data_IF_862523542824
#
_entry.id   IF_862523542824
#
_cell.length_a   1.000
_cell.length_b   1.000
_cell.length_c   1.000
_cell.angle_alpha   90.00
_cell.angle_beta   90.00
_cell.angle_gamma   90.00
#
_symmetry.space_group_name_H-M   'P 1'
#
loop_
_entity.id
_entity.type
_entity.pdbx_description
1 polymer ?
#
# COMPACT_ATOMS: atom_id res chain seq x y z
N UNK A 1 -65.44 -34.70 -80.41
CA UNK A 1 -65.32 -34.38 -81.58
C UNK A 1 -63.65 -33.87 -81.33
N UNK A 2 -62.66 -35.30 -81.54
CA UNK A 2 -62.15 -34.89 -82.59
C UNK A 2 -60.35 -34.16 -82.58
N UNK A 3 -59.83 -35.15 -82.66
CA UNK A 3 -58.72 -35.91 -83.49
C UNK A 3 -57.24 -35.74 -83.09
N UNK A 4 -56.76 -36.49 -82.56
CA UNK A 4 -55.51 -37.20 -83.37
C UNK A 4 -54.56 -36.72 -84.30
N UNK A 5 -52.82 -37.07 -83.86
CA UNK A 5 -52.14 -37.68 -83.66
C UNK A 5 -51.16 -37.55 -83.03
N UNK A 6 -49.98 -38.78 -83.35
CA UNK A 6 -49.15 -38.84 -83.59
C UNK A 6 -47.90 -37.93 -84.30
N UNK A 7 -46.59 -38.42 -83.57
CA UNK A 7 -45.75 -39.63 -83.49
C UNK A 7 -43.95 -38.91 -83.09
N UNK A 8 -43.73 -39.90 -82.89
CA UNK A 8 -42.27 -40.18 -81.74
C UNK A 8 -41.41 -40.02 -83.58
N UNK A 9 -40.07 -40.39 -83.73
CA UNK A 9 -39.39 -40.65 -83.05
C UNK A 9 -37.77 -40.26 -83.13
N UNK A 10 -36.89 -40.69 -81.91
CA UNK A 10 -35.63 -40.57 -82.29
C UNK A 10 -34.40 -38.96 -82.12
N UNK A 11 -33.79 -39.45 -81.88
CA UNK A 11 -32.05 -39.61 -81.69
C UNK A 11 -31.20 -39.20 -80.57
N UNK A 12 -30.92 -40.47 -80.34
CA UNK A 12 -29.98 -40.38 -79.13
C UNK A 12 -28.39 -39.29 -79.51
N UNK A 13 -27.46 -38.35 -78.58
CA UNK A 13 -26.07 -38.27 -78.57
C UNK A 13 -25.65 -37.94 -77.36
N UNK A 14 -25.34 -38.89 -77.06
CA UNK A 14 -23.96 -38.57 -75.84
C UNK A 14 -23.53 -37.65 -75.70
N UNK A 15 -23.28 -36.55 -74.91
CA UNK A 15 -22.25 -35.72 -74.44
C UNK A 15 -22.12 -35.63 -73.26
N UNK A 16 -20.83 -36.37 -73.17
CA UNK A 16 -19.70 -35.93 -72.19
C UNK A 16 -20.08 -34.85 -70.77
N UNK A 17 -19.96 -35.81 -69.64
CA UNK A 17 -19.97 -34.86 -68.27
C UNK A 17 -18.47 -34.93 -68.38
N UNK A 18 -18.09 -33.90 -68.28
CA UNK A 18 -16.98 -33.29 -68.12
C UNK A 18 -17.17 -32.53 -66.75
N UNK A 19 -16.83 -33.58 -65.68
CA UNK A 19 -16.95 -33.24 -64.13
C UNK A 19 -15.52 -31.86 -64.19
N UNK A 20 -16.01 -30.37 -63.80
CA UNK A 20 -15.53 -29.41 -63.74
C UNK A 20 -14.93 -29.15 -62.15
N UNK A 21 -14.25 -30.10 -61.80
CA UNK A 21 -13.22 -29.52 -60.50
C UNK A 21 -13.26 -28.48 -60.38
N UNK A 22 -14.42 -27.48 -60.23
CA UNK A 22 -13.79 -26.07 -59.62
C UNK A 22 -13.26 -26.48 -57.89
N UNK A 23 -11.78 -26.33 -57.93
CA UNK A 23 -10.72 -25.46 -57.16
C UNK A 23 -11.55 -24.38 -56.68
N UNK A 24 -12.21 -24.61 -55.62
CA UNK A 24 -12.91 -23.23 -54.81
C UNK A 24 -12.03 -23.06 -53.86
N UNK A 25 -10.74 -22.30 -54.28
CA UNK A 25 -9.46 -21.88 -53.60
C UNK A 25 -10.41 -20.63 -52.38
N UNK A 26 -10.04 -21.45 -51.12
CA UNK A 26 -11.05 -20.45 -50.17
C UNK A 26 -9.76 -19.36 -50.10
N UNK A 27 -9.83 -18.06 -50.35
CA UNK A 27 -9.11 -17.03 -50.44
C UNK A 27 -8.94 -16.57 -49.18
N UNK A 28 -10.80 -16.64 -48.38
CA UNK A 28 -9.99 -16.41 -47.01
C UNK A 28 -8.64 -17.40 -46.35
N UNK A 29 -8.88 -18.54 -46.20
CA UNK A 29 -7.87 -19.41 -45.95
C UNK A 29 -6.31 -19.14 -46.39
N UNK A 30 -6.12 -18.12 -47.71
CA UNK A 30 -4.56 -17.81 -47.79
C UNK A 30 -4.20 -16.43 -47.32
N UNK A 31 -5.38 -15.70 -46.82
CA UNK A 31 -4.85 -14.53 -45.88
C UNK A 31 -4.63 -14.54 -44.66
N UNK A 32 -6.00 -15.34 -43.84
CA UNK A 32 -5.81 -15.68 -42.59
C UNK A 32 -4.80 -16.50 -42.28
N UNK A 33 -4.17 -17.23 -42.37
CA UNK A 33 -3.28 -18.89 -42.16
C UNK A 33 -2.11 -17.80 -41.73
N UNK A 34 -1.38 -16.95 -42.82
CA UNK A 34 0.12 -15.92 -42.81
C UNK A 34 -0.40 -15.00 -41.56
N UNK A 35 -2.04 -14.20 -41.72
CA UNK A 35 -2.29 -13.57 -40.57
C UNK A 35 -2.30 -14.12 -39.21
N UNK A 36 -2.51 -15.49 -38.79
CA UNK A 36 -2.59 -15.79 -37.52
C UNK A 36 -1.26 -16.41 -37.15
N UNK A 37 -0.11 -16.59 -38.47
CA UNK A 37 1.25 -16.53 -37.81
C UNK A 37 1.69 -15.37 -37.28
N UNK A 38 1.40 -14.05 -38.08
CA UNK A 38 2.66 -13.19 -37.44
C UNK A 38 1.46 -12.94 -36.37
N UNK A 39 0.33 -12.86 -36.29
CA UNK A 39 0.14 -12.59 -34.51
C UNK A 39 0.33 -13.49 -33.53
N UNK A 40 0.65 -14.86 -33.91
CA UNK A 40 1.26 -15.84 -32.65
C UNK A 40 2.89 -15.76 -32.70
N UNK A 41 3.50 -15.23 -33.61
CA UNK A 41 4.91 -14.37 -33.64
C UNK A 41 4.90 -13.46 -32.94
N UNK A 42 3.84 -12.74 -32.87
CA UNK A 42 3.74 -11.05 -31.78
C UNK A 42 3.50 -11.25 -30.50
N UNK A 43 2.42 -12.70 -30.28
CA UNK A 43 2.55 -13.10 -29.01
C UNK A 43 3.64 -13.82 -28.29
N UNK A 44 4.13 -14.59 -29.14
CA UNK A 44 5.61 -15.22 -28.52
C UNK A 44 6.41 -13.81 -28.00
N UNK A 45 6.93 -13.16 -28.92
CA UNK A 45 7.46 -11.99 -29.02
C UNK A 45 7.24 -11.38 -27.54
N UNK A 46 5.83 -11.02 -27.42
CA UNK A 46 5.59 -10.43 -26.14
C UNK A 46 5.80 -11.21 -25.08
N UNK A 47 5.42 -12.17 -25.31
CA UNK A 47 6.08 -13.12 -24.05
C UNK A 47 7.00 -13.06 -23.67
N UNK A 48 8.11 -13.00 -24.85
CA UNK A 48 9.57 -13.43 -24.92
C UNK A 48 10.02 -11.77 -24.16
N UNK A 49 9.46 -10.85 -24.66
CA UNK A 49 9.95 -10.02 -23.90
C UNK A 49 9.31 -9.27 -22.50
N UNK A 50 8.27 -10.02 -22.12
CA UNK A 50 7.94 -10.01 -20.87
C UNK A 50 8.79 -10.74 -20.09
N UNK A 51 9.16 -12.09 -20.51
CA UNK A 51 10.06 -13.17 -19.84
C UNK A 51 11.08 -12.46 -19.86
N UNK A 52 11.65 -12.06 -20.48
CA UNK A 52 13.53 -11.12 -20.43
C UNK A 52 13.09 -9.77 -19.65
N UNK A 53 11.87 -8.68 -19.22
CA UNK A 53 11.83 -8.23 -18.55
C UNK A 53 11.50 -8.38 -17.17
N UNK A 54 10.90 -10.22 -16.85
CA UNK A 54 10.59 -10.42 -15.39
C UNK A 54 12.27 -11.13 -15.15
N UNK A 55 13.01 -11.34 -15.80
CA UNK A 55 14.29 -12.51 -15.80
C UNK A 55 15.15 -11.25 -15.36
N UNK A 56 15.22 -9.81 -16.61
CA UNK A 56 16.40 -8.91 -16.34
C UNK A 56 15.81 -8.20 -15.06
N UNK A 57 14.88 -7.94 -14.78
CA UNK A 57 14.29 -7.17 -13.35
C UNK A 57 15.43 -7.74 -11.84
N UNK A 58 16.96 -7.67 -12.69
CA UNK A 58 18.04 -7.03 -11.80
C UNK A 58 17.18 -6.78 -10.82
N UNK A 59 17.25 -6.39 -9.35
CA UNK A 59 17.15 -4.84 -8.46
C UNK A 59 18.61 -4.52 -8.45
N UNK A 60 18.59 -3.29 -8.55
CA UNK A 60 19.37 -2.66 -8.75
C UNK A 60 19.92 -2.68 -7.74
N UNK A 61 21.35 -2.89 -7.44
CA UNK A 61 22.15 -3.02 -6.22
C UNK A 61 21.77 -1.56 -5.51
N UNK A 62 21.66 -1.69 -4.20
CA UNK A 62 21.27 -0.58 -3.03
C UNK A 62 22.37 0.50 -3.26
N UNK A 63 23.72 -0.04 -3.88
CA UNK A 63 24.80 1.27 -3.70
C UNK A 63 24.32 1.47 -5.04
N UNK A 64 24.00 0.99 -6.05
CA UNK A 64 23.92 1.99 -7.31
C UNK A 64 22.69 3.40 -7.25
N UNK A 65 21.53 2.62 -6.37
CA UNK A 65 20.42 3.34 -5.77
C UNK A 65 21.17 4.69 -4.96
N UNK A 66 21.73 4.41 -3.91
CA UNK A 66 22.64 5.54 -3.07
C UNK A 66 23.31 6.53 -3.70
N UNK A 67 24.09 6.12 -5.05
CA UNK A 67 24.55 6.73 -5.94
C UNK A 67 24.06 7.56 -7.13
N UNK A 68 22.64 6.79 -7.65
CA UNK A 68 22.20 8.04 -8.18
C UNK A 68 21.17 8.80 -7.72
N UNK A 69 20.67 8.37 -5.97
CA UNK A 69 20.35 9.29 -5.45
C UNK A 69 21.20 10.48 -5.07
N UNK A 70 22.58 10.33 -5.15
CA UNK A 70 23.32 11.06 -4.77
C UNK A 70 23.62 11.79 -5.75
N UNK A 71 24.02 11.45 -7.21
CA UNK A 71 24.78 12.25 -8.86
C UNK A 71 23.93 12.21 -9.45
N UNK A 72 22.67 11.56 -9.96
CA UNK A 72 21.71 11.40 -10.79
C UNK A 72 21.24 12.95 -10.90
N UNK A 73 20.22 12.55 -12.26
CA UNK A 73 19.35 14.04 -12.54
C UNK A 73 18.61 13.54 -11.83
N UNK A 74 17.78 14.86 -11.71
CA UNK A 74 16.49 15.19 -10.65
C UNK A 74 15.12 13.92 -10.91
N UNK A 75 14.90 13.59 -11.79
CA UNK A 75 13.82 12.02 -11.92
C UNK A 75 14.43 11.06 -11.60
N UNK A 76 15.52 11.17 -12.34
CA UNK A 76 16.18 9.83 -11.41
C UNK A 76 16.81 9.36 -10.24
N UNK A 77 17.02 10.57 -9.29
CA UNK A 77 16.63 10.63 -7.90
C UNK A 77 15.62 10.03 -6.85
N UNK A 78 14.21 10.86 -7.70
CA UNK A 78 13.61 10.21 -6.81
C UNK A 78 12.54 8.86 -7.32
N UNK A 79 12.98 8.78 -8.48
CA UNK A 79 12.80 7.20 -8.70
C UNK A 79 13.80 6.43 -7.90
N UNK A 80 15.18 6.44 -7.84
CA UNK A 80 15.79 5.87 -7.09
C UNK A 80 15.63 5.57 -5.53
N UNK A 81 15.40 6.82 -4.92
CA UNK A 81 14.87 6.88 -3.71
C UNK A 81 13.46 6.05 -3.02
N UNK A 82 12.39 5.94 -4.27
CA UNK A 82 11.37 5.47 -4.20
C UNK A 82 11.89 3.93 -4.54
N UNK A 83 12.60 3.16 -5.07
CA UNK A 83 12.68 1.89 -5.48
C UNK A 83 13.74 1.66 -4.47
N UNK A 84 14.18 1.94 -3.58
CA UNK A 84 15.12 2.21 -2.31
C UNK A 84 14.20 1.66 -1.37
N UNK A 85 13.51 2.13 -1.26
CA UNK A 85 12.68 1.85 -0.04
C UNK A 85 11.79 0.88 -0.11
N UNK A 86 11.43 0.62 -1.74
CA UNK A 86 10.31 -0.90 -1.69
C UNK A 86 11.75 -2.02 -1.47
N UNK A 87 13.03 -1.63 -1.79
CA UNK A 87 13.98 -2.63 -1.62
C UNK A 87 13.73 -3.22 -0.33
N UNK A 88 14.04 -2.29 0.41
CA UNK A 88 14.23 -2.16 2.34
C UNK A 88 12.99 -2.15 2.85
N UNK A 89 11.99 -2.26 2.17
CA UNK A 89 10.93 -2.68 2.82
C UNK A 89 10.64 -4.22 2.60
N UNK A 90 11.33 -4.80 1.42
CA UNK A 90 11.20 -6.52 0.93
C UNK A 90 12.24 -7.05 1.79
N UNK A 91 13.33 -6.52 1.85
CA UNK A 91 14.68 -7.18 2.43
C UNK A 91 15.30 -6.21 3.51
N UNK A 92 14.52 -6.05 4.79
CA UNK A 92 15.29 -5.19 5.45
C UNK A 92 16.68 -5.40 6.09
N UNK A 93 17.05 -6.87 5.86
CA UNK A 93 18.29 -7.17 6.55
C UNK A 93 19.48 -6.36 5.80
N UNK A 94 19.22 -5.82 4.69
CA UNK A 94 19.90 -4.86 3.94
C UNK A 94 20.15 -3.46 5.21
N UNK A 95 19.75 -3.25 5.80
CA UNK A 95 19.90 -2.20 6.87
C UNK A 95 21.08 -2.86 7.48
N UNK A 96 21.21 -3.96 8.02
CA UNK A 96 22.54 -4.44 9.11
C UNK A 96 23.49 -4.38 8.47
N UNK A 97 23.75 -4.17 6.98
CA UNK A 97 25.46 -4.11 6.40
C UNK A 97 25.64 -2.56 7.03
N UNK A 98 26.68 -2.58 7.47
CA UNK A 98 27.53 -1.19 8.13
C UNK A 98 28.00 -0.49 7.23
N UNK A 99 28.54 -1.10 5.97
CA UNK A 99 28.82 0.01 4.98
C UNK A 99 27.64 0.65 4.07
N UNK A 100 26.33 0.11 3.85
CA UNK A 100 25.62 0.38 3.39
C UNK A 100 24.94 1.49 4.74
N UNK A 101 24.60 1.47 6.01
CA UNK A 101 24.28 1.99 6.75
C UNK A 101 25.52 3.34 6.87
N UNK A 102 26.11 3.44 6.67
CA UNK A 102 27.39 4.66 6.56
C UNK A 102 26.77 5.30 5.43
N UNK A 103 27.10 4.59 4.22
CA UNK A 103 26.54 5.29 2.63
C UNK A 103 25.29 5.96 3.24
N UNK A 104 24.22 5.35 3.94
CA UNK A 104 22.44 5.62 3.77
C UNK A 104 23.11 7.17 4.68
N UNK A 105 23.11 7.24 5.91
CA UNK A 105 23.36 8.33 6.73
C UNK A 105 24.55 9.68 5.96
N UNK A 106 25.53 9.34 5.73
CA UNK A 106 25.74 10.38 4.61
C UNK A 106 25.03 11.33 3.66
N UNK A 107 24.43 10.03 2.86
CA UNK A 107 23.75 10.84 1.71
C UNK A 107 22.38 11.63 2.67
N UNK A 108 22.13 11.16 3.32
CA UNK A 108 20.82 11.43 4.38
C UNK A 108 21.55 13.10 4.85
N UNK A 109 22.38 13.44 4.94
CA UNK A 109 22.88 14.36 5.66
C UNK A 109 23.62 15.66 4.90
N UNK A 110 23.63 15.13 3.03
CA UNK A 110 24.27 15.73 2.02
C UNK A 110 23.26 16.77 1.93
N UNK A 111 23.61 18.04 1.42
CA UNK A 111 22.85 19.08 1.33
C UNK A 111 22.27 19.46 0.08
N UNK A 112 22.53 18.35 -0.98
CA UNK A 112 21.75 18.32 -1.72
C UNK A 112 20.63 17.12 -2.28
N UNK A 113 20.35 16.70 -1.08
CA UNK A 113 19.69 15.89 -0.88
C UNK A 113 18.28 17.15 0.03
N UNK A 114 18.93 17.42 0.90
CA UNK A 114 17.99 18.92 1.68
C UNK A 114 17.35 19.47 0.86
N UNK A 115 17.84 20.34 -0.22
CA UNK A 115 17.35 21.02 -0.86
C UNK A 115 16.65 20.67 -1.91
N UNK A 116 16.23 19.14 -2.33
CA UNK A 116 15.18 18.81 -3.38
C UNK A 116 13.79 18.60 -3.17
N UNK A 117 13.06 19.47 -3.01
CA UNK A 117 11.07 18.95 -2.88
C UNK A 117 10.67 18.59 -4.10
N UNK A 118 9.71 17.86 -3.72
CA UNK A 118 8.36 17.78 -4.87
C UNK A 118 7.68 19.17 -5.06
N UNK A 119 6.97 18.90 -5.91
CA UNK A 119 5.69 20.08 -6.49
C UNK A 119 4.99 20.13 -4.82
N UNK A 120 4.65 19.42 -4.05
CA UNK A 120 3.72 19.22 -3.26
C UNK A 120 4.77 19.48 -1.78
N UNK A 121 5.84 20.27 -2.11
CA UNK A 121 6.68 20.27 -0.79
C UNK A 121 7.86 19.25 -0.01
N UNK A 122 7.55 17.86 -0.49
CA UNK A 122 8.07 16.81 0.44
C UNK A 122 9.20 16.86 -0.23
N UNK A 123 10.39 16.89 0.65
CA UNK A 123 12.15 16.71 0.87
C UNK A 123 12.09 15.14 0.11
N UNK A 124 13.53 15.08 -0.06
CA UNK A 124 14.32 13.59 -1.00
C UNK A 124 14.23 13.68 0.03
N UNK A 125 15.01 14.23 1.82
CA UNK A 125 15.13 13.71 3.03
C UNK A 125 13.88 13.08 3.25
N UNK A 126 13.07 13.33 3.17
CA UNK A 126 11.66 12.47 4.06
C UNK A 126 11.51 11.00 3.45
N UNK A 127 11.73 11.38 1.77
CA UNK A 127 11.94 9.72 1.48
C UNK A 127 12.80 8.73 1.82
N UNK A 128 14.18 9.65 2.24
CA UNK A 128 15.40 8.91 3.09
C UNK A 128 14.44 8.38 4.54
N UNK A 129 14.54 9.08 5.13
CA UNK A 129 13.90 8.73 6.38
C UNK A 129 12.89 7.61 6.37
N UNK A 130 11.81 7.63 5.34
CA UNK A 130 11.02 6.45 4.99
C UNK A 130 11.90 4.77 4.87
N UNK A 131 12.76 5.01 3.93
CA UNK A 131 13.41 4.11 3.54
C UNK A 131 14.54 3.50 4.65
N UNK A 132 15.03 4.90 5.44
CA UNK A 132 15.97 4.36 6.74
C UNK A 132 14.82 3.26 7.91
N UNK A 133 13.67 3.78 7.96
CA UNK A 133 12.67 3.15 8.94
C UNK A 133 12.37 2.13 8.35
N UNK A 134 12.11 2.07 7.33
CA UNK A 134 11.93 0.61 6.65
C UNK A 134 13.22 -0.95 7.11
N UNK A 135 14.19 -0.35 7.03
CA UNK A 135 15.36 -1.41 7.42
C UNK A 135 15.26 -1.80 8.94
N UNK A 136 14.02 -1.11 9.56
CA UNK A 136 13.71 -1.06 11.16
C UNK A 136 15.64 -1.35 12.19
N UNK A 137 16.77 -0.78 11.54
CA UNK A 137 17.99 -1.09 12.17
C UNK A 137 17.87 0.51 12.97
N UNK A 138 18.10 0.27 14.56
CA UNK A 138 18.41 1.19 15.78
C UNK A 138 19.03 2.54 15.10
N UNK A 139 20.44 1.96 14.49
CA UNK A 139 21.69 3.05 13.90
C UNK A 139 21.37 4.03 13.37
N UNK A 140 20.03 4.22 12.92
CA UNK A 140 19.48 5.31 12.26
C UNK A 140 18.60 6.21 13.43
N UNK A 141 18.00 5.85 14.33
CA UNK A 141 17.74 6.32 15.35
C UNK A 141 18.40 7.79 15.73
N UNK A 142 19.31 7.71 16.55
CA UNK A 142 19.65 9.18 16.76
C UNK A 142 19.87 10.18 15.11
N UNK A 143 20.38 9.98 14.10
CA UNK A 143 20.34 10.41 12.88
C UNK A 143 19.10 11.12 12.40
N UNK A 144 17.99 10.25 12.95
CA UNK A 144 16.36 10.74 11.96
C UNK A 144 15.82 11.71 13.55
N UNK A 145 16.42 11.80 14.91
CA UNK A 145 15.95 12.63 15.94
C UNK A 145 16.79 13.82 16.03
N UNK A 146 17.89 13.90 14.97
CA UNK A 146 18.57 15.14 15.08
C UNK A 146 18.11 15.64 13.59
N UNK A 147 17.26 15.16 12.99
CA UNK A 147 16.67 15.67 11.86
C UNK A 147 14.99 16.43 12.02
N UNK A 148 14.73 15.97 13.29
CA UNK A 148 13.52 16.22 13.04
C UNK A 148 13.92 18.50 13.72
N UNK A 149 12.87 18.65 12.76
CA UNK A 149 12.52 20.48 12.78
C UNK A 149 11.11 20.75 12.96
N UNK A 150 11.06 20.89 13.80
CA UNK A 150 9.49 21.53 14.76
C UNK A 150 8.78 22.40 13.51
N UNK A 151 7.35 22.43 13.12
CA UNK A 151 6.59 23.11 12.00
C UNK A 151 6.77 22.34 10.69
N UNK A 152 8.13 22.01 10.31
CA UNK A 152 8.25 21.32 8.52
C UNK A 152 7.50 20.14 8.69
N UNK A 153 7.03 20.32 7.33
CA UNK A 153 5.86 18.76 6.90
C UNK A 153 7.07 17.70 6.76
N UNK A 154 8.60 17.93 6.82
CA UNK A 154 9.07 16.64 6.45
C UNK A 154 9.03 16.06 8.11
N UNK A 155 9.03 16.18 8.83
CA UNK A 155 8.96 16.39 10.58
C UNK A 155 8.05 14.41 10.18
N UNK A 156 6.83 14.76 9.99
CA UNK A 156 5.91 13.99 9.71
C UNK A 156 6.62 12.59 9.49
N UNK A 157 7.81 12.93 8.19
CA UNK A 157 8.47 11.40 7.65
C UNK A 157 9.04 10.78 8.61
N UNK A 158 10.05 11.89 9.21
CA UNK A 158 10.92 11.13 9.96
C UNK A 158 10.76 10.72 11.41
N UNK A 159 9.36 11.23 12.10
CA UNK A 159 8.86 10.95 12.68
C UNK A 159 8.70 9.09 13.39
N UNK A 160 7.61 9.09 11.97
CA UNK A 160 6.91 8.12 11.39
C UNK A 160 7.95 6.80 10.72
N UNK A 161 9.30 7.09 10.71
CA UNK A 161 10.63 6.93 10.17
C UNK A 161 10.86 5.57 11.26
N UNK A 162 11.28 6.81 12.69
CA UNK A 162 11.53 6.57 14.07
C UNK A 162 10.60 5.45 14.41
N UNK A 163 9.01 5.36 14.70
CA UNK A 163 8.09 4.15 14.79
C UNK A 163 8.15 3.15 14.21
N UNK A 164 8.72 3.49 12.82
CA UNK A 164 9.32 1.86 12.20
C UNK A 164 10.45 1.34 12.61
N UNK A 165 10.84 2.15 13.13
CA UNK A 165 12.62 1.86 13.56
C UNK A 165 12.22 0.98 14.87
N UNK A 166 10.71 1.48 15.85
CA UNK A 166 10.89 0.82 17.19
C UNK A 166 11.70 0.40 18.32
N UNK A 167 12.50 1.77 18.06
CA UNK A 167 14.07 1.80 19.04
C UNK A 167 13.24 3.22 20.40
N UNK A 168 13.04 2.17 21.79
CA UNK A 168 12.87 2.58 22.71
C UNK A 168 13.65 4.08 23.36
N UNK A 169 14.56 4.05 23.12
CA UNK A 169 15.48 4.83 23.36
C UNK A 169 14.99 6.40 22.71
N UNK A 170 14.26 6.48 21.47
CA UNK A 170 14.01 7.35 20.70
C UNK A 170 12.23 8.42 21.41
N UNK A 171 11.71 7.76 22.61
CA UNK A 171 10.86 8.66 23.37
C UNK A 171 10.74 9.02 23.70
N UNK A 172 11.90 9.66 24.14
CA UNK A 172 12.76 10.78 25.13
C UNK A 172 12.07 12.46 23.93
N UNK A 173 12.68 11.97 23.00
CA UNK A 173 12.78 13.00 21.75
C UNK A 173 11.56 13.12 20.76
N UNK A 174 10.63 12.32 21.05
CA UNK A 174 9.39 12.13 20.59
C UNK A 174 8.18 12.86 21.50
N UNK A 175 8.62 13.03 22.87
CA UNK A 175 7.18 13.45 23.62
C UNK A 175 7.07 14.67 23.24
N UNK A 176 8.19 15.71 23.00
CA UNK A 176 7.62 17.00 23.01
C UNK A 176 6.66 17.44 21.53
N UNK A 177 6.69 16.71 20.82
CA UNK A 177 6.26 16.81 19.25
C UNK A 177 4.66 17.07 19.71
N UNK A 178 4.26 15.57 21.00
CA UNK A 178 2.87 15.43 20.85
C UNK A 178 1.97 17.06 21.26
N UNK A 179 3.04 17.96 21.85
CA UNK A 179 2.38 19.35 21.63
C UNK A 179 3.00 20.18 20.48
N UNK A 180 3.18 19.72 19.58
CA UNK A 180 3.29 20.62 18.24
C UNK A 180 2.03 21.28 17.63
N UNK A 181 2.12 22.44 17.13
CA UNK A 181 1.55 23.06 16.54
C UNK A 181 0.67 22.95 15.44
N UNK A 182 1.11 21.88 14.92
CA UNK A 182 0.79 20.95 13.71
C UNK A 182 0.18 20.00 14.54
N UNK A 183 -1.21 19.18 14.06
CA UNK A 183 -2.22 18.44 14.41
C UNK A 183 -1.40 17.29 13.67
N UNK A 184 -1.00 16.84 12.36
CA UNK A 184 -0.29 15.83 11.53
C UNK A 184 0.89 15.30 12.59
N UNK A 185 1.28 16.52 12.83
CA UNK A 185 2.56 16.13 13.71
C UNK A 185 2.92 15.18 15.00
N UNK A 186 1.73 16.05 15.37
CA UNK A 186 1.22 15.35 17.00
C UNK A 186 0.35 14.06 16.61
N UNK A 187 -0.22 13.83 15.11
CA UNK A 187 -0.68 12.30 15.39
C UNK A 187 0.79 11.48 14.59
N UNK A 188 1.69 11.47 14.14
CA UNK A 188 2.47 10.75 13.68
C UNK A 188 3.29 11.02 14.89
N UNK A 189 3.23 11.87 16.21
CA UNK A 189 3.90 11.29 16.94
C UNK A 189 3.26 10.29 18.11
N UNK A 190 2.15 10.23 18.47
CA UNK A 190 1.08 9.56 19.05
C UNK A 190 1.42 7.72 18.45
N UNK A 191 0.92 8.24 16.77
CA UNK A 191 1.13 6.68 16.28
C UNK A 191 2.78 6.41 16.51
N UNK A 192 3.72 7.00 15.71
CA UNK A 192 4.91 6.68 16.43
C UNK A 192 5.23 6.09 18.25
N UNK A 193 4.64 6.64 19.02
CA UNK A 193 4.98 6.21 20.24
C UNK A 193 4.05 4.74 20.58
N UNK A 194 3.10 4.72 19.89
CA UNK A 194 2.46 3.51 19.98
C UNK A 194 3.03 2.47 19.21
N UNK A 195 4.14 2.36 18.25
CA UNK A 195 4.70 1.74 17.38
C UNK A 195 5.92 1.72 18.07
N UNK A 196 6.26 2.33 18.62
CA UNK A 196 7.59 1.96 19.52
C UNK A 196 7.39 1.00 20.96
N UNK A 197 6.18 1.08 21.01
CA UNK A 197 5.78 0.10 22.31
C UNK A 197 6.53 0.25 23.96
N UNK A 198 6.84 1.44 24.18
CA UNK A 198 7.35 2.09 25.40
C UNK A 198 6.46 2.14 26.13
N UNK A 199 6.28 1.63 27.26
CA UNK A 199 5.11 1.64 28.29
C UNK A 199 5.74 3.36 29.08
N UNK A 200 7.23 3.84 28.73
CA UNK A 200 7.38 4.88 29.34
C UNK A 200 6.49 6.11 28.69
N UNK A 201 5.89 6.47 27.68
CA UNK A 201 4.75 6.83 26.61
C UNK A 201 3.51 6.89 27.30
N UNK A 202 3.05 6.28 28.38
CA UNK A 202 1.39 5.77 28.45
C UNK A 202 1.21 7.52 28.81
N UNK A 203 1.70 7.76 30.25
CA UNK A 203 1.17 8.96 30.67
C UNK A 203 1.29 10.24 29.40
N UNK A 204 1.69 10.61 28.64
CA UNK A 204 1.58 11.42 27.29
C UNK A 204 0.59 10.91 26.54
N UNK A 205 0.67 10.06 26.74
CA UNK A 205 -0.69 9.49 25.39
C UNK A 205 -1.88 9.23 26.14
N UNK A 206 -1.85 9.64 27.41
CA UNK A 206 -2.86 9.78 27.90
C UNK A 206 -3.94 11.36 28.15
N UNK A 207 -2.95 11.93 28.09
CA UNK A 207 -2.53 13.25 27.38
C UNK A 207 -3.80 13.39 25.91
N UNK A 208 -3.07 12.95 25.31
CA UNK A 208 -3.37 13.12 23.73
C UNK A 208 -4.66 12.63 23.73
N UNK A 209 -5.27 11.66 24.56
CA UNK A 209 -6.94 11.54 24.55
C UNK A 209 -8.05 12.61 24.72
N UNK A 210 -7.06 13.45 24.95
CA UNK A 210 -7.94 15.29 24.99
C UNK A 210 -7.76 15.62 24.32
N UNK A 211 -6.62 15.80 23.21
CA UNK A 211 -6.79 16.33 21.95
C UNK A 211 -7.48 17.25 21.33
N UNK A 212 -7.64 18.43 20.70
CA UNK A 212 -8.42 19.03 19.82
C UNK A 212 -8.80 18.19 18.72
N UNK A 213 -8.10 17.68 17.98
CA UNK A 213 -8.19 17.05 16.46
C UNK A 213 -8.85 15.32 17.17
N UNK A 214 -9.91 15.27 16.61
CA UNK A 214 -10.02 13.68 16.42
C UNK A 214 -9.60 12.88 16.36
N UNK A 215 -8.31 12.77 15.02
CA UNK A 215 -7.62 11.71 14.78
C UNK A 215 -6.23 11.43 15.67
N UNK A 216 -5.91 12.61 16.61
CA UNK A 216 -4.80 12.51 17.46
C UNK A 216 -5.39 11.64 18.75
N UNK A 217 -6.98 12.22 18.93
CA UNK A 217 -7.46 11.27 20.25
C UNK A 217 -7.90 9.74 19.59
N UNK A 218 -8.12 10.00 18.98
CA UNK A 218 -8.75 8.16 18.49
C UNK A 218 -7.04 7.31 18.51
N UNK A 219 -5.88 7.68 17.72
CA UNK A 219 -4.71 7.49 17.72
C UNK A 219 -4.14 6.84 18.98
N UNK A 220 -4.44 8.13 19.72
CA UNK A 220 -3.90 7.45 20.86
C UNK A 220 -4.49 6.64 21.90
N UNK A 221 -6.04 6.58 21.72
CA UNK A 221 -6.44 5.25 22.20
C UNK A 221 -6.19 3.96 21.31
N UNK A 222 -5.63 4.19 20.53
CA UNK A 222 -5.09 2.93 19.89
C UNK A 222 -3.47 2.27 19.98
N UNK A 223 -2.67 3.37 20.32
CA UNK A 223 -1.59 3.74 20.52
C UNK A 223 -1.59 2.60 22.27
N UNK A 224 -1.99 3.13 22.85
CA UNK A 224 -2.43 3.02 24.60
C UNK A 224 -3.06 1.37 24.77
N UNK A 225 -3.54 0.78 23.59
CA UNK A 225 -4.15 -0.64 23.75
C UNK A 225 -2.45 -1.08 23.03
N UNK A 226 -1.92 -0.83 22.18
CA UNK A 226 -0.25 -1.69 21.63
C UNK A 226 0.23 -1.52 23.05
N UNK A 227 0.20 -0.63 23.89
CA UNK A 227 0.70 -0.49 25.36
C UNK A 227 0.02 -1.41 26.33
N UNK A 228 -1.05 -2.30 26.04
CA UNK A 228 -1.79 -2.68 26.92
C UNK A 228 -2.36 -1.92 28.17
N UNK A 229 -2.39 -0.92 27.62
CA UNK A 229 -3.13 0.39 28.71
C UNK A 229 -4.71 -0.17 28.08
N UNK A 230 -5.74 0.25 29.15
CA UNK A 230 -7.22 0.27 29.04
C UNK A 230 -7.75 1.96 28.67
N UNK A 231 -6.38 2.60 29.34
CA UNK A 231 -6.69 4.41 29.65
C UNK A 231 -7.95 4.88 28.05
N UNK A 232 -7.68 4.08 26.87
CA UNK A 232 -8.36 4.91 25.93
C UNK A 232 -10.07 4.16 25.92
N UNK A 233 -10.60 3.27 26.41
CA UNK A 233 -11.33 2.23 26.32
C UNK A 233 -12.78 3.13 26.06
N UNK A 234 -12.78 4.31 26.71
CA UNK A 234 -13.88 5.19 26.04
C UNK A 234 -13.96 5.67 25.18
N UNK A 235 -13.07 5.89 24.33
CA UNK A 235 -12.63 6.22 23.26
C UNK A 235 -12.81 4.97 21.79
N UNK A 236 -12.10 4.07 22.16
CA UNK A 236 -12.52 2.88 21.61
C UNK A 236 -13.96 2.40 21.34
N UNK A 237 -15.05 2.80 22.70
CA UNK A 237 -16.34 2.59 23.16
C UNK A 237 -16.90 3.53 21.75
N UNK A 238 -16.48 4.77 21.90
CA UNK A 238 -17.27 5.73 20.90
C UNK A 238 -16.97 5.18 19.52
N UNK A 239 -16.08 4.85 19.18
CA UNK A 239 -15.46 4.20 17.77
C UNK A 239 -15.85 3.35 17.50
N UNK A 240 -16.65 2.38 17.81
CA UNK A 240 -17.28 1.19 17.24
C UNK A 240 -18.62 1.18 17.53
N UNK A 241 -19.34 2.36 17.76
CA UNK A 241 -20.41 3.12 17.49
C UNK A 241 -20.52 3.69 16.25
N UNK A 242 -21.21 2.89 14.94
CA UNK A 242 -20.76 3.64 13.70
C UNK A 242 -21.75 4.75 13.53
N UNK A 243 -22.63 5.45 13.95
CA UNK A 243 -23.36 6.61 14.15
C UNK A 243 -22.14 7.78 14.62
N UNK A 244 -21.28 7.54 15.52
CA UNK A 244 -20.47 8.22 16.07
C UNK A 244 -19.67 9.16 14.77
N UNK A 245 -19.05 7.59 14.14
CA UNK A 245 -18.45 7.89 13.33
C UNK A 245 -19.02 9.42 12.35
N UNK A 246 -20.13 9.00 11.74
CA UNK A 246 -21.02 9.67 11.09
C UNK A 246 -21.20 11.35 11.37
N UNK A 247 -21.18 12.00 12.15
CA UNK A 247 -20.89 13.16 12.92
C UNK A 247 -19.89 13.87 12.38
N UNK A 248 -18.38 13.50 11.96
CA UNK A 248 -17.46 13.91 11.45
C UNK A 248 -17.55 13.99 9.92
N UNK A 249 -18.14 14.97 9.36
CA UNK A 249 -18.26 15.28 7.91
C UNK A 249 -17.39 15.18 7.41
N UNK A 250 -15.77 15.04 7.82
CA UNK A 250 -14.42 15.28 7.18
C UNK A 250 -14.07 13.86 6.45
N UNK A 251 -15.01 12.95 7.17
CA UNK A 251 -14.65 11.33 7.61
C UNK A 251 -15.21 10.78 6.17
N UNK A 252 -14.91 10.25 5.21
CA UNK A 252 -15.81 9.51 4.45
C UNK A 252 -16.15 8.27 4.97
N UNK A 253 -17.28 7.14 4.23
CA UNK A 253 -17.58 6.44 4.81
C UNK A 253 -15.85 5.15 4.60
N UNK A 254 -15.41 4.78 3.66
CA UNK A 254 -14.18 4.27 3.33
C UNK A 254 -13.36 4.80 4.64
N UNK A 255 -13.09 5.82 5.38
CA UNK A 255 -12.17 6.02 6.39
C UNK A 255 -12.99 6.02 7.36
N UNK A 256 -14.56 5.76 7.83
CA UNK A 256 -15.16 5.32 8.83
C UNK A 256 -14.94 3.33 9.11
N UNK A 257 -14.70 3.39 7.93
CA UNK A 257 -14.75 1.96 7.88
C UNK A 257 -13.63 1.12 8.45
N UNK A 258 -12.65 1.90 7.89
CA UNK A 258 -11.16 1.73 8.28
C UNK A 258 -10.75 2.13 10.11
N UNK A 259 -11.34 3.37 10.39
CA UNK A 259 -11.85 3.38 11.79
C UNK A 259 -11.93 2.44 12.67
N UNK A 260 -13.34 2.26 12.20
CA UNK A 260 -14.41 1.17 12.94
C UNK A 260 -13.19 -0.17 12.85
N UNK A 261 -12.61 -0.80 11.67
CA UNK A 261 -12.04 -1.82 11.80
C UNK A 261 -10.95 -1.89 13.06
N UNK A 262 -10.04 -0.78 12.63
CA UNK A 262 -9.02 -0.40 13.80
C UNK A 262 -9.52 -0.76 15.41
N UNK A 263 -10.71 0.00 15.65
CA UNK A 263 -11.25 0.03 16.88
C UNK A 263 -11.80 -1.25 17.09
N UNK A 264 -12.22 -1.80 16.63
CA UNK A 264 -12.53 -4.03 16.72
C UNK A 264 -11.04 -4.23 17.17
N UNK A 265 -10.20 -4.68 15.82
CA UNK A 265 -8.90 -5.22 16.32
C UNK A 265 -8.20 -4.51 17.56
N UNK A 266 -8.45 -2.98 18.05
CA UNK A 266 -7.75 -2.38 19.36
C UNK A 266 -8.66 -3.44 20.63
N UNK A 267 -9.87 -3.82 20.23
CA UNK A 267 -10.78 -4.33 21.47
C UNK A 267 -10.71 -5.63 21.70
N UNK A 268 -10.11 -6.42 20.42
CA UNK A 268 -9.82 -7.94 20.84
C UNK A 268 -8.12 -7.83 21.38
N UNK A 269 -7.46 -7.30 21.31
CA UNK A 269 -6.21 -6.92 21.89
C UNK A 269 -6.05 -6.72 23.27
N UNK A 270 -7.20 -5.48 23.85
CA UNK A 270 -7.50 -5.33 25.23
C UNK A 270 -8.59 -6.83 25.73
N UNK A 271 -9.32 -7.14 25.15
CA UNK A 271 -10.27 -8.46 25.34
C UNK A 271 -11.16 -7.88 26.94
N UNK A 272 -11.16 -6.99 27.07
CA UNK A 272 -12.47 -6.15 27.98
C UNK A 272 -13.75 -6.62 27.13
N UNK A 273 -14.39 -6.91 28.69
CA UNK A 273 -15.76 -7.79 28.40
C UNK A 273 -16.90 -6.61 28.09
N UNK A 274 -16.74 -5.04 27.83
CA UNK A 274 -17.66 -3.95 27.71
C UNK A 274 -16.99 -3.60 26.06
N UNK A 275 -15.50 -3.94 25.82
CA UNK A 275 -15.71 -3.79 24.40
C UNK A 275 -16.24 -4.61 23.88
N UNK A 276 -15.96 -6.38 23.95
CA UNK A 276 -16.28 -7.38 23.53
C UNK A 276 -17.76 -7.39 23.14
N UNK A 277 -18.53 -6.87 24.00
CA UNK A 277 -20.21 -6.57 23.91
C UNK A 277 -20.54 -5.61 22.63
N UNK A 278 -19.46 -4.34 22.40
CA UNK A 278 -19.78 -3.55 21.53
C UNK A 278 -19.46 -4.17 20.35
N UNK A 279 -18.10 -5.24 20.52
CA UNK A 279 -18.22 -6.35 18.74
C UNK A 279 -18.84 -6.79 18.71
N UNK A 280 -19.79 -7.56 19.32
CA UNK A 280 -20.71 -8.01 19.50
C UNK A 280 -21.90 -7.84 18.76
N UNK A 281 -22.10 -6.66 19.47
CA UNK A 281 -22.90 -5.86 18.85
C UNK A 281 -22.85 -5.38 16.98
N UNK A 282 -21.40 -5.44 16.95
CA UNK A 282 -21.37 -4.75 15.32
C UNK A 282 -21.50 -5.87 14.21
N UNK A 283 -21.09 -7.29 14.76
CA UNK A 283 -21.23 -8.51 14.76
C UNK A 283 -23.37 -8.74 14.02
N UNK A 284 -23.93 -8.39 14.58
CA UNK A 284 -25.30 -8.34 14.40
C UNK A 284 -25.86 -7.60 13.45
N UNK A 285 -25.17 -6.01 13.44
CA UNK A 285 -25.45 -5.05 12.63
C UNK A 285 -25.70 -5.37 10.74
N UNK A 286 -26.78 -5.32 10.62
CA UNK A 286 -26.74 -5.79 9.28
C UNK A 286 -26.07 -4.83 8.17
N UNK A 287 -26.05 -3.77 8.65
CA UNK A 287 -25.26 -2.55 7.59
C UNK A 287 -23.99 -2.40 7.83
N UNK A 288 -23.52 -3.60 8.45
CA UNK A 288 -22.18 -3.02 8.78
C UNK A 288 -21.61 -3.57 7.38
N UNK A 289 -20.15 -2.81 7.44
CA UNK A 289 -19.17 -3.21 5.82
C UNK A 289 -18.53 -4.38 6.15
N UNK A 290 -18.47 -4.87 4.92
CA UNK A 290 -18.15 -6.87 4.91
C UNK A 290 -16.70 -7.05 5.67
N UNK A 291 -15.78 -5.94 5.39
CA UNK A 291 -14.91 -6.12 6.15
C UNK A 291 -14.50 -6.07 7.65
N UNK A 292 -15.06 -4.79 8.22
CA UNK A 292 -15.51 -4.56 9.55
C UNK A 292 -16.07 -6.15 10.10
N UNK A 293 -17.05 -6.71 9.74
CA UNK A 293 -17.80 -7.83 9.69
C UNK A 293 -16.57 -8.78 9.99
N UNK A 294 -16.33 -9.01 9.18
CA UNK A 294 -14.72 -10.58 9.03
C UNK A 294 -13.94 -9.69 9.53
N UNK A 295 -13.38 -9.13 10.35
CA UNK A 295 -12.33 -8.31 11.63
C UNK A 295 -13.03 -8.25 12.84
N UNK A 296 -14.60 -8.58 12.67
CA UNK A 296 -15.15 -8.56 14.30
C UNK A 296 -15.45 -10.32 14.54
N UNK A 297 -15.48 -10.69 13.21
CA UNK A 297 -15.51 -12.19 13.66
C UNK A 297 -14.54 -12.94 13.75
N UNK A 298 -13.19 -12.14 13.21
CA UNK A 298 -11.54 -12.84 13.43
C UNK A 298 -11.41 -12.61 15.03
N UNK A 299 -11.90 -11.41 15.58
CA UNK A 299 -11.88 -11.05 16.88
C UNK A 299 -12.67 -11.98 18.26
N UNK A 300 -13.80 -12.36 17.26
CA UNK A 300 -14.45 -13.12 18.28
C UNK A 300 -14.31 -14.59 18.21
N UNK A 301 -13.66 -15.14 17.67
CA UNK A 301 -13.29 -16.36 17.22
C UNK A 301 -12.05 -16.65 18.06
N UNK A 302 -10.90 -15.62 18.04
CA UNK A 302 -9.68 -15.63 19.29
C UNK A 302 -9.89 -15.53 20.54
N UNK A 303 -11.50 -15.20 20.64
CA UNK A 303 -11.87 -14.75 22.54
C UNK A 303 -12.26 -16.26 22.94
N UNK A 304 -12.30 -17.42 22.12
CA UNK A 304 -13.21 -18.77 22.11
C UNK A 304 -12.13 -19.60 22.11
#
# INVERSE_FOLDING_TARGET
MDRLNLETPLAESAEDQSESDEVTVNIHSFFLLPFLILVGIGILFGVYILGITLLTQESRDVYDLLETIKSGRNHDRWRAAFELSSVLTRDPRIGLDSQFVNKMANLFEDPSVRQMTTQNGVSLKAYLAQAMGATKNPAFTTLLLDAIEPNQSDTVFVVSAIGMIGDSTAVEGILPLLQDPSDTIRLASVIALGEIGDVTAIPALQEALKDEEPNVRWDAAVALTKLNSTSGKAILLDLLRPDYLAEFESVDINERNRILAVAVHSAGILNDSELNEAVDRLIDDKNVNIEVLKTALEVRDERR
#
